data_IF_425528760580
#
_entry.id   IF_425528760580
#
_cell.length_a   1.000
_cell.length_b   1.000
_cell.length_c   1.000
_cell.angle_alpha   90.00
_cell.angle_beta   90.00
_cell.angle_gamma   90.00
#
_symmetry.space_group_name_H-M   'P 1'
#
loop_
_entity.id
_entity.type
_entity.pdbx_description
1 polymer ?
#
# COMPACT_ATOMS: atom_id res chain seq x y z
N UNK A 1 -16.42 -25.22 -9.39
CA UNK A 1 -15.33 -24.80 -8.65
C UNK A 1 -14.65 -23.47 -10.08
N UNK A 2 -14.46 -22.39 -9.92
CA UNK A 2 -13.42 -21.26 -10.95
C UNK A 2 -11.99 -21.62 -10.65
N UNK A 3 -11.28 -22.38 -12.11
CA UNK A 3 -10.03 -22.10 -12.49
C UNK A 3 -9.89 -21.02 -12.45
N UNK A 4 -8.17 -21.04 -11.84
CA UNK A 4 -7.42 -19.58 -12.50
C UNK A 4 -7.38 -19.58 -13.54
N UNK A 5 -7.42 -19.58 -14.77
CA UNK A 5 -7.65 -19.76 -15.84
C UNK A 5 -9.24 -19.27 -16.41
N UNK A 6 -10.13 -19.29 -15.33
CA UNK A 6 -11.45 -18.50 -15.73
C UNK A 6 -11.80 -16.96 -15.48
N UNK A 7 -10.33 -16.90 -13.94
CA UNK A 7 -10.74 -15.47 -13.82
C UNK A 7 -9.79 -14.21 -14.92
N UNK A 8 -10.61 -13.45 -15.57
CA UNK A 8 -10.02 -12.80 -16.30
C UNK A 8 -8.86 -11.70 -15.71
N UNK A 9 -8.36 -11.57 -15.94
CA UNK A 9 -7.13 -10.81 -15.55
C UNK A 9 -6.42 -9.91 -16.68
N UNK A 10 -6.97 -10.05 -17.56
CA UNK A 10 -6.67 -9.16 -18.95
C UNK A 10 -6.69 -7.25 -18.79
N UNK A 11 -7.24 -6.53 -17.64
CA UNK A 11 -7.02 -5.36 -17.44
C UNK A 11 -5.50 -5.23 -16.76
N UNK A 12 -5.31 -6.01 -16.67
CA UNK A 12 -4.02 -5.93 -15.68
C UNK A 12 -2.90 -6.16 -16.66
N UNK A 13 -1.78 -5.29 -16.69
CA UNK A 13 -0.22 -5.49 -17.07
C UNK A 13 -0.14 -6.86 -17.30
N UNK A 14 0.50 -7.31 -18.35
CA UNK A 14 0.38 -8.69 -18.12
C UNK A 14 1.61 -9.08 -17.60
N UNK A 15 2.38 -9.02 -16.58
CA UNK A 15 3.27 -9.28 -15.60
C UNK A 15 2.72 -9.71 -14.15
N UNK A 16 1.86 -8.83 -14.11
CA UNK A 16 1.14 -8.44 -12.94
C UNK A 16 -0.30 -10.26 -13.05
N UNK A 17 -0.82 -9.69 -14.40
CA UNK A 17 -2.15 -11.05 -14.63
C UNK A 17 -1.04 -12.60 -14.77
N UNK A 18 0.25 -12.77 -14.83
CA UNK A 18 0.72 -13.56 -14.95
C UNK A 18 1.13 -13.97 -13.54
N UNK A 19 1.63 -13.16 -12.57
CA UNK A 19 2.01 -13.31 -11.29
C UNK A 19 0.47 -13.76 -10.44
N UNK A 20 -0.56 -13.30 -10.68
CA UNK A 20 -1.49 -13.34 -9.85
C UNK A 20 -2.14 -15.16 -10.76
N UNK A 21 -2.08 -15.38 -11.81
CA UNK A 21 -2.36 -16.61 -12.00
C UNK A 21 -1.87 -17.82 -11.66
N UNK A 22 -0.17 -16.86 -11.04
CA UNK A 22 0.59 -18.25 -10.51
C UNK A 22 0.00 -18.67 -9.32
N UNK A 23 -0.28 -17.19 -8.74
CA UNK A 23 -0.32 -17.63 -7.23
C UNK A 23 -1.66 -18.60 -7.20
N UNK A 24 -2.63 -18.45 -7.94
CA UNK A 24 -3.81 -19.18 -7.97
C UNK A 24 -3.67 -20.63 -7.70
N UNK A 25 -2.74 -20.50 -9.28
CA UNK A 25 -2.09 -21.74 -9.44
C UNK A 25 -1.57 -22.84 -8.20
N UNK A 26 -0.65 -22.05 -7.62
CA UNK A 26 0.09 -22.37 -6.43
C UNK A 26 -0.83 -23.14 -5.21
N UNK A 27 -2.05 -21.73 -4.82
CA UNK A 27 -2.98 -22.38 -4.25
C UNK A 27 -4.03 -23.73 -4.40
N UNK A 28 -4.22 -23.92 -5.76
CA UNK A 28 -4.81 -24.82 -5.98
C UNK A 28 -3.93 -25.91 -6.10
N UNK A 29 -2.53 -26.15 -6.56
CA UNK A 29 -1.71 -27.16 -6.39
C UNK A 29 -1.12 -28.38 -5.15
N UNK A 30 -1.27 -26.99 -4.50
CA UNK A 30 -1.77 -27.30 -2.57
C UNK A 30 -2.72 -27.81 -1.92
N UNK A 31 -3.79 -28.02 -2.47
CA UNK A 31 -4.51 -28.53 -2.43
C UNK A 31 -5.78 -27.61 -1.35
N UNK A 32 -5.49 -26.19 -1.61
CA UNK A 32 -6.19 -25.04 -0.47
C UNK A 32 -6.59 -24.33 -1.43
N UNK A 33 -8.45 -24.42 -0.66
CA UNK A 33 -9.31 -23.86 -0.89
C UNK A 33 -9.30 -22.02 -1.20
N UNK A 34 -9.98 -21.30 -2.40
CA UNK A 34 -9.33 -20.23 -2.67
C UNK A 34 -11.16 -19.37 -3.25
N UNK A 35 -11.39 -18.31 -2.82
CA UNK A 35 -12.13 -17.54 -3.68
C UNK A 35 -11.35 -16.02 -3.87
N UNK A 36 -11.95 -15.49 -4.33
CA UNK A 36 -11.52 -14.04 -5.00
C UNK A 36 -12.82 -13.06 -4.45
N UNK A 37 -12.24 -11.96 -3.73
CA UNK A 37 -13.09 -10.77 -3.68
C UNK A 37 -12.79 -9.13 -3.84
N UNK A 38 -13.38 -7.82 -3.23
CA UNK A 38 -13.24 -7.43 -3.74
C UNK A 38 -13.43 -6.54 -5.79
N UNK A 39 -12.23 -6.03 -5.99
CA UNK A 39 -12.95 -5.62 -7.60
C UNK A 39 -13.32 -6.59 -8.48
N UNK A 40 -12.40 -8.15 -8.00
CA UNK A 40 -12.86 -9.25 -8.55
C UNK A 40 -14.42 -9.30 -8.94
N UNK A 41 -14.91 -9.38 -7.85
CA UNK A 41 -16.19 -9.80 -7.71
C UNK A 41 -17.09 -8.38 -7.90
N UNK A 42 -17.22 -7.07 -7.81
CA UNK A 42 -18.16 -5.74 -8.13
C UNK A 42 -17.98 -6.14 -9.87
N UNK A 43 -17.34 -5.75 -10.40
CA UNK A 43 -17.06 -5.82 -11.82
C UNK A 43 -16.55 -4.48 -11.73
N UNK A 44 -15.92 -3.78 -11.53
CA UNK A 44 -14.97 -2.83 -10.94
C UNK A 44 -13.55 -3.29 -11.55
N UNK A 45 -13.18 -4.21 -11.54
CA UNK A 45 -11.31 -4.97 -12.08
C UNK A 45 -11.10 -4.27 -13.05
N UNK A 46 -9.79 -3.32 -12.91
CA UNK A 46 -9.40 -3.01 -13.76
C UNK A 46 -7.74 -3.30 -13.66
N UNK A 47 -6.99 -2.01 -14.34
CA UNK A 47 -5.81 -2.14 -14.79
C UNK A 47 -4.73 -2.24 -13.23
N UNK A 48 -5.09 -1.47 -12.33
CA UNK A 48 -4.68 -1.15 -10.71
C UNK A 48 -5.25 -1.89 -9.86
N UNK A 49 -5.87 -3.09 -10.00
CA UNK A 49 -6.91 -3.84 -9.58
C UNK A 49 -5.57 -4.58 -8.69
N UNK A 50 -5.95 -4.84 -7.33
CA UNK A 50 -5.22 -6.10 -6.46
C UNK A 50 -5.83 -7.68 -6.21
N UNK A 51 -5.51 -8.50 -5.65
CA UNK A 51 -5.42 -9.83 -5.90
C UNK A 51 -6.40 -9.91 -4.52
N UNK A 52 -7.66 -9.66 -4.44
CA UNK A 52 -8.12 -10.18 -2.90
C UNK A 52 -8.17 -11.88 -2.80
N UNK A 53 -7.57 -12.61 -1.87
CA UNK A 53 -7.66 -13.78 -1.89
C UNK A 53 -8.67 -13.69 -0.28
N UNK A 54 -9.50 -14.85 -0.75
CA UNK A 54 -10.04 -15.37 0.84
C UNK A 54 -9.65 -17.11 0.67
N UNK A 55 -9.42 -17.08 1.94
CA UNK A 55 -8.55 -18.90 1.54
C UNK A 55 -8.79 -19.33 2.99
N UNK A 56 -9.15 -20.88 3.12
CA UNK A 56 -9.46 -21.52 3.81
C UNK A 56 -8.76 -22.21 4.81
N UNK A 57 -7.45 -21.68 4.74
CA UNK A 57 -6.27 -21.90 5.62
C UNK A 57 -6.02 -20.94 6.40
N UNK A 58 -4.95 -20.44 7.40
CA UNK A 58 -4.83 -19.62 8.14
C UNK A 58 -3.92 -18.59 7.55
N UNK A 59 -3.94 -17.58 7.75
CA UNK A 59 -3.49 -16.39 6.78
C UNK A 59 -1.68 -16.87 6.58
N UNK A 60 -1.33 -17.24 8.00
CA UNK A 60 0.32 -17.23 7.64
C UNK A 60 0.97 -18.02 6.62
N UNK A 61 0.16 -19.41 7.00
CA UNK A 61 0.35 -20.64 5.72
C UNK A 61 -0.17 -20.26 4.58
N UNK A 62 -0.90 -19.50 4.35
CA UNK A 62 -1.57 -18.50 3.23
C UNK A 62 -0.58 -17.81 2.30
N UNK A 63 0.37 -17.45 2.78
CA UNK A 63 0.66 -16.11 3.13
C UNK A 63 2.57 -17.03 2.24
N UNK A 64 2.91 -18.12 3.02
CA UNK A 64 3.79 -18.98 2.54
C UNK A 64 3.78 -19.73 1.10
N UNK A 65 2.92 -19.66 0.75
CA UNK A 65 2.06 -20.02 -0.50
C UNK A 65 2.37 -19.08 -1.67
N UNK A 66 1.68 -17.72 -0.98
CA UNK A 66 1.96 -16.25 -1.98
C UNK A 66 3.97 -16.25 -2.12
N UNK A 67 4.48 -16.50 -0.85
CA UNK A 67 5.81 -16.15 -0.91
C UNK A 67 6.18 -16.80 -1.78
N UNK A 68 6.38 -18.47 -2.22
CA UNK A 68 6.46 -19.50 -2.85
C UNK A 68 6.60 -18.83 -4.40
N UNK A 69 5.17 -19.00 -4.41
CA UNK A 69 4.91 -18.42 -5.84
C UNK A 69 5.32 -16.89 -6.64
N UNK A 70 5.45 -16.24 -5.92
CA UNK A 70 6.15 -14.91 -5.65
C UNK A 70 7.22 -15.51 -6.44
N UNK A 71 8.03 -15.71 -5.70
CA UNK A 71 9.58 -16.15 -5.82
C UNK A 71 9.70 -17.56 -6.98
N UNK A 72 8.59 -18.04 -7.33
CA UNK A 72 8.84 -18.87 -8.56
C UNK A 72 8.82 -18.18 -9.94
N UNK A 73 7.94 -16.86 -9.89
CA UNK A 73 7.80 -16.00 -10.91
C UNK A 73 8.78 -14.95 -10.94
N UNK A 74 10.18 -15.08 -10.23
CA UNK A 74 10.87 -14.32 -10.16
C UNK A 74 10.31 -12.82 -9.95
N UNK A 75 9.52 -12.70 -8.80
CA UNK A 75 9.11 -11.56 -7.77
C UNK A 75 9.44 -11.39 -6.82
N UNK A 76 9.40 -9.77 -6.22
CA UNK A 76 9.62 -9.36 -5.03
C UNK A 76 9.03 -9.09 -4.14
N UNK A 77 9.21 -9.58 -3.04
CA UNK A 77 8.08 -9.12 -1.99
C UNK A 77 8.64 -7.56 -1.57
N UNK A 78 8.41 -6.41 -1.66
CA UNK A 78 8.62 -5.38 -1.56
C UNK A 78 8.26 -5.22 -0.14
N UNK A 79 6.83 -4.89 0.58
CA UNK A 79 6.72 -4.70 1.69
C UNK A 79 5.47 -5.49 2.32
N UNK A 80 4.99 -5.85 3.28
CA UNK A 80 4.27 -7.08 3.79
C UNK A 80 3.67 -6.79 5.69
N UNK A 81 2.74 -6.50 5.99
CA UNK A 81 2.17 -6.44 7.16
C UNK A 81 0.55 -6.64 7.47
N UNK A 82 0.43 -6.65 8.70
CA UNK A 82 -0.97 -7.09 8.91
C UNK A 82 -2.19 -6.51 9.12
N UNK A 83 -2.96 -6.70 8.77
CA UNK A 83 -4.30 -6.01 8.46
C UNK A 83 -4.86 -5.18 10.04
N UNK A 84 -3.96 -5.52 11.16
CA UNK A 84 -4.54 -5.53 12.61
C UNK A 84 -4.92 -3.94 12.72
N UNK A 85 -4.12 -2.47 12.33
CA UNK A 85 -4.58 -1.55 11.92
C UNK A 85 -5.93 -1.39 11.49
N UNK A 86 -6.24 -1.94 10.41
CA UNK A 86 -7.31 -1.90 9.89
C UNK A 86 -8.31 -2.87 10.63
N UNK A 87 -8.57 -3.19 11.95
CA UNK A 87 -9.33 -4.10 12.80
C UNK A 87 -9.98 -5.37 11.76
N UNK A 88 -8.45 -5.83 11.40
CA UNK A 88 -8.66 -6.64 10.28
C UNK A 88 -7.60 -8.44 10.36
N UNK A 89 -7.44 -8.26 11.08
CA UNK A 89 -6.55 -9.78 11.78
C UNK A 89 -5.86 -10.99 11.32
N UNK A 90 -7.22 -11.08 10.46
CA UNK A 90 -7.00 -11.92 9.43
C UNK A 90 -6.20 -11.96 8.26
N UNK A 91 -6.48 -10.21 7.98
CA UNK A 91 -5.80 -9.65 6.51
C UNK A 91 -4.39 -9.57 6.84
N UNK A 92 -3.27 -10.15 5.87
CA UNK A 92 -2.13 -9.80 4.98
C UNK A 92 -2.02 -9.30 3.91
N UNK A 93 -1.59 -7.78 3.54
CA UNK A 93 -1.49 -7.46 2.77
C UNK A 93 0.13 -6.99 2.58
N UNK A 94 0.24 -7.76 0.43
CA UNK A 94 1.58 -7.61 0.36
C UNK A 94 1.54 -6.66 -1.10
N UNK A 95 3.00 -6.55 -1.12
CA UNK A 95 3.19 -4.83 -2.45
C UNK A 95 4.64 -6.20 -3.21
N UNK A 96 4.21 -6.48 -4.48
CA UNK A 96 5.39 -7.16 -5.11
C UNK A 96 6.11 -6.45 -6.18
N UNK A 97 7.05 -6.24 -6.00
CA UNK A 97 7.32 -5.63 -7.63
C UNK A 97 7.62 -7.29 -8.84
N UNK A 98 7.27 -7.51 -9.74
CA UNK A 98 6.97 -7.97 -10.56
C UNK A 98 7.54 -6.83 -12.32
N UNK A 99 8.99 -7.49 -12.73
CA UNK A 99 9.12 -6.86 -13.74
C UNK A 99 9.48 -5.27 -13.20
N UNK A 100 8.62 -4.05 -13.91
CA UNK A 100 8.53 -3.39 -13.35
C UNK A 100 7.47 -2.31 -13.04
N UNK A 101 6.34 -4.03 -12.40
CA UNK A 101 4.69 -3.47 -11.89
C UNK A 101 4.80 -3.18 -10.55
N UNK A 102 4.37 -3.12 -9.69
CA UNK A 102 4.16 -3.22 -8.17
C UNK A 102 2.25 -3.92 -7.89
N UNK A 103 1.98 -4.65 -8.01
CA UNK A 103 1.45 -6.07 -7.55
C UNK A 103 0.75 -5.87 -6.37
N UNK A 104 -0.45 -5.24 -5.51
CA UNK A 104 -1.01 -5.97 -4.74
C UNK A 104 -1.62 -6.84 -4.42
N UNK A 105 -1.23 -7.76 -3.28
CA UNK A 105 -1.99 -8.74 -2.61
C UNK A 105 -2.36 -9.04 -1.14
N UNK A 106 -3.95 -9.15 -1.17
CA UNK A 106 -4.93 -9.33 0.00
C UNK A 106 -4.92 -10.78 0.24
N UNK A 107 -4.37 -11.05 1.80
CA UNK A 107 -4.71 -12.68 1.75
C UNK A 107 -5.63 -12.78 3.06
N UNK A 108 -6.84 -13.21 2.91
CA UNK A 108 -7.62 -12.90 4.12
C UNK A 108 -8.21 -14.47 4.57
N UNK A 109 -7.37 -14.84 5.66
CA UNK A 109 -7.25 -16.23 6.01
C UNK A 109 -8.22 -16.84 6.92
N UNK A 110 -8.90 -17.92 7.51
CA UNK A 110 -9.58 -18.24 8.48
C UNK A 110 -9.07 -18.17 9.96
N UNK A 111 -7.93 -17.98 9.97
CA UNK A 111 -7.44 -17.70 11.21
C UNK A 111 -6.32 -16.43 11.34
N UNK A 112 -7.00 -15.34 12.48
CA UNK A 112 -5.90 -14.67 12.94
C UNK A 112 -4.30 -14.99 12.82
N UNK A 113 -3.44 -14.15 12.24
CA UNK A 113 -1.94 -14.40 12.98
C UNK A 113 -1.56 -13.05 13.78
N UNK A 114 -0.76 -12.88 14.83
CA UNK A 114 0.00 -11.98 15.35
C UNK A 114 0.96 -11.18 14.72
N UNK A 115 0.25 -9.73 15.05
CA UNK A 115 0.72 -8.82 14.62
C UNK A 115 2.18 -8.79 13.95
N UNK A 116 2.53 -8.70 12.71
CA UNK A 116 3.88 -8.58 12.48
C UNK A 116 4.73 -6.98 12.36
N UNK A 117 5.25 -7.08 13.24
CA UNK A 117 6.36 -5.93 13.68
C UNK A 117 5.52 -4.68 13.61
N UNK A 118 4.80 -4.11 13.86
CA UNK A 118 3.48 -3.04 13.31
C UNK A 118 4.12 -1.83 14.69
N UNK A 119 5.21 -2.50 15.80
CA UNK A 119 5.44 -1.18 16.70
C UNK A 119 6.09 0.18 15.71
N UNK A 120 6.63 -0.16 14.48
CA UNK A 120 7.24 1.03 13.49
C UNK A 120 6.36 1.59 12.13
N UNK A 121 5.29 0.90 12.62
CA UNK A 121 3.66 1.38 11.79
C UNK A 121 3.83 2.57 10.80
N UNK A 122 4.35 3.95 11.06
CA UNK A 122 4.48 4.63 9.99
C UNK A 122 5.78 4.36 8.84
N UNK A 123 7.04 3.51 9.05
CA UNK A 123 7.87 3.17 8.38
C UNK A 123 7.62 2.06 7.38
N UNK A 124 6.58 1.20 7.90
CA UNK A 124 5.93 0.25 7.29
C UNK A 124 5.03 0.56 6.48
N UNK A 125 4.21 1.34 6.84
CA UNK A 125 2.82 2.11 5.74
C UNK A 125 2.95 2.99 4.41
N UNK A 126 4.46 4.07 5.08
CA UNK A 126 4.85 5.16 4.27
C UNK A 126 4.83 4.68 2.75
N UNK A 127 5.79 3.83 2.73
CA UNK A 127 6.19 3.14 1.31
C UNK A 127 4.94 3.14 0.45
N UNK A 128 4.09 1.78 0.34
CA UNK A 128 3.23 1.58 0.10
C UNK A 128 2.23 2.28 0.22
N UNK A 129 1.64 3.34 0.92
CA UNK A 129 0.16 4.19 0.90
C UNK A 129 0.48 4.97 0.10
N UNK A 130 1.82 5.88 -0.18
CA UNK A 130 2.23 6.93 -1.40
C UNK A 130 1.69 6.17 -2.39
N UNK A 131 1.73 5.29 -2.84
CA UNK A 131 1.79 4.35 -4.21
C UNK A 131 0.21 4.42 -4.48
N UNK A 132 -0.72 3.68 -3.15
CA UNK A 132 -2.04 3.49 -3.20
C UNK A 132 -2.48 5.22 -3.34
N UNK A 133 -2.47 6.15 -3.32
CA UNK A 133 -2.44 7.39 -3.23
C UNK A 133 -2.59 8.11 -4.64
N UNK A 134 -1.44 7.83 -5.20
CA UNK A 134 -1.27 8.14 -6.95
C UNK A 134 -2.40 7.40 -7.71
N UNK A 135 -2.49 5.89 -7.54
CA UNK A 135 -3.64 4.99 -7.67
C UNK A 135 -4.78 5.66 -7.88
N UNK A 136 -5.66 6.33 -6.82
CA UNK A 136 -6.96 6.52 -6.86
C UNK A 136 -6.78 7.91 -6.98
N UNK A 137 -5.66 8.75 -7.26
CA UNK A 137 -5.59 10.26 -8.59
C UNK A 137 -5.84 9.45 -9.90
N UNK A 138 -4.97 8.52 -10.41
CA UNK A 138 -4.85 7.94 -11.98
C UNK A 138 -6.22 7.87 -12.36
N UNK A 139 -7.20 6.85 -11.05
CA UNK A 139 -8.43 6.48 -11.85
C UNK A 139 -9.84 7.16 -11.54
N UNK A 140 -8.88 8.68 -11.46
CA UNK A 140 -10.15 9.64 -10.88
C UNK A 140 -11.15 9.63 -9.31
N UNK A 141 -10.32 8.98 -8.44
CA UNK A 141 -11.08 8.64 -7.31
C UNK A 141 -11.12 10.27 -6.68
N UNK A 142 -11.17 11.34 -7.15
CA UNK A 142 -10.62 12.18 -6.36
C UNK A 142 -10.93 12.48 -4.80
N UNK A 143 -12.44 11.94 -4.59
CA UNK A 143 -12.88 12.18 -2.90
C UNK A 143 -11.98 11.25 -2.09
N UNK A 144 -11.92 10.05 -2.66
CA UNK A 144 -10.75 8.84 -2.04
C UNK A 144 -9.85 9.12 -2.09
N UNK A 145 -8.84 9.96 -2.66
CA UNK A 145 -7.50 10.10 -2.83
C UNK A 145 -7.44 11.38 -2.09
N UNK A 146 -7.87 12.62 -2.26
CA UNK A 146 -8.32 13.62 -0.56
C UNK A 146 -8.03 13.00 0.28
N UNK A 147 -9.00 12.42 0.97
CA UNK A 147 -9.20 11.31 2.27
C UNK A 147 -8.21 10.05 2.53
N UNK A 148 -7.63 9.50 1.24
CA UNK A 148 -6.35 9.10 1.86
C UNK A 148 -4.62 9.63 1.93
N UNK A 149 -4.83 10.94 1.56
CA UNK A 149 -3.57 11.92 1.58
C UNK A 149 -4.09 12.44 3.34
N UNK A 150 -5.28 12.60 3.51
CA UNK A 150 -5.56 12.79 5.15
C UNK A 150 -5.35 12.13 6.16
N UNK A 151 -5.26 10.67 5.69
CA UNK A 151 -5.28 9.80 6.65
C UNK A 151 -3.66 9.58 6.37
N UNK A 152 -3.31 9.61 5.41
CA UNK A 152 -1.64 9.55 5.29
C UNK A 152 -0.78 10.45 6.26
N UNK A 153 -1.27 11.79 6.32
CA UNK A 153 -0.98 12.62 7.34
C UNK A 153 -0.84 12.25 8.36
N UNK A 154 -2.00 11.50 9.08
CA UNK A 154 -2.14 11.23 9.98
C UNK A 154 -1.58 10.25 11.01
N UNK A 155 -0.90 9.23 9.76
CA UNK A 155 -0.28 8.13 10.07
C UNK A 155 0.95 7.85 9.57
N UNK A 156 1.28 8.26 8.50
CA UNK A 156 2.69 8.18 8.41
C UNK A 156 3.63 9.44 8.25
N UNK A 157 3.10 10.77 8.32
CA UNK A 157 3.70 11.79 8.22
C UNK A 157 4.29 12.64 9.34
N UNK A 158 2.95 12.73 9.77
CA UNK A 158 3.18 13.43 11.54
C UNK A 158 3.53 12.54 12.45
N UNK A 159 3.33 11.21 12.67
CA UNK A 159 4.30 10.55 13.38
C UNK A 159 6.05 10.51 13.22
N UNK A 160 6.19 10.56 12.27
CA UNK A 160 7.89 10.68 11.41
C UNK A 160 8.20 11.75 11.86
N UNK A 161 7.71 13.27 11.68
CA UNK A 161 8.00 14.26 12.31
C UNK A 161 7.66 13.96 14.04
N UNK A 162 7.25 14.26 14.61
CA UNK A 162 6.59 14.09 16.18
C UNK A 162 7.98 13.36 16.76
N UNK A 163 8.15 11.80 15.56
CA UNK A 163 9.68 11.43 15.90
C UNK A 163 10.94 12.28 16.18
N UNK A 164 11.05 12.65 14.75
CA UNK A 164 12.07 13.29 14.84
C UNK A 164 12.54 14.48 15.93
N UNK A 165 11.10 15.39 15.91
CA UNK A 165 11.37 16.35 17.50
C UNK A 165 10.90 15.78 18.79
N UNK A 166 11.41 14.42 18.51
CA UNK A 166 11.32 13.65 20.04
C UNK A 166 10.56 14.28 20.81
N UNK A 167 9.07 14.41 20.18
CA UNK A 167 7.26 14.77 21.28
C UNK A 167 6.75 12.98 20.98
N UNK A 168 5.93 13.34 22.27
CA UNK A 168 4.61 12.26 21.85
C UNK A 168 3.62 12.35 20.79
N UNK A 169 3.36 11.34 20.53
CA UNK A 169 2.15 11.21 19.48
C UNK A 169 0.92 11.72 19.85
N UNK A 170 0.28 12.57 19.17
CA UNK A 170 -0.51 13.39 19.56
C UNK A 170 -1.56 13.71 18.11
N UNK A 171 -1.14 13.43 16.89
CA UNK A 171 -1.34 14.00 15.75
C UNK A 171 -1.23 14.99 15.69
N UNK A 172 -2.87 15.88 14.88
CA UNK A 172 -2.96 16.94 14.59
C UNK A 172 -3.16 17.96 15.34
N UNK A 173 -3.02 17.59 16.82
CA UNK A 173 -3.60 18.69 18.03
C UNK A 173 -2.39 19.94 18.18
N UNK A 174 -3.07 20.47 17.47
CA UNK A 174 -2.52 22.44 18.26
C UNK A 174 -0.98 22.31 17.43
N UNK A 175 -0.92 21.64 15.93
CA UNK A 175 0.23 21.76 15.51
C UNK A 175 0.63 22.62 15.00
N UNK A 176 -0.16 24.00 15.07
CA UNK A 176 0.45 25.21 14.49
C UNK A 176 1.03 26.06 16.15
N UNK A 177 1.21 25.23 17.34
CA UNK A 177 1.72 25.82 18.03
C UNK A 177 2.67 25.39 18.44
N UNK A 178 2.96 23.70 18.09
CA UNK A 178 3.92 23.02 18.30
C UNK A 178 4.94 22.85 17.27
N UNK A 179 4.68 23.46 16.10
CA UNK A 179 5.82 23.11 14.78
C UNK A 179 6.33 24.79 14.70
N UNK A 180 7.39 24.72 14.17
CA UNK A 180 7.88 26.20 13.48
C UNK A 180 6.87 26.02 12.15
N UNK A 181 7.10 27.47 12.19
CA UNK A 181 6.35 28.08 11.29
C UNK A 181 6.49 27.77 9.89
N UNK A 182 8.23 26.94 9.37
CA UNK A 182 8.95 26.62 8.13
C UNK A 182 7.94 25.12 8.31
N UNK A 183 7.91 24.07 9.17
CA UNK A 183 7.25 22.82 9.25
C UNK A 183 5.91 22.83 9.13
N UNK A 184 5.19 23.58 9.65
CA UNK A 184 3.46 24.02 9.34
C UNK A 184 3.34 24.14 8.03
N UNK A 185 4.24 24.81 7.27
CA UNK A 185 4.56 25.69 5.29
C UNK A 185 3.96 24.46 4.85
N UNK A 186 5.41 23.48 5.14
CA UNK A 186 4.94 22.40 4.42
C UNK A 186 4.41 21.59 4.87
N UNK A 187 3.42 21.11 5.66
CA UNK A 187 2.77 20.19 5.62
C UNK A 187 1.05 21.26 5.24
N UNK A 188 1.14 22.32 5.19
CA UNK A 188 0.04 22.93 4.69
C UNK A 188 0.06 22.91 3.03
N UNK A 189 1.32 22.73 3.08
CA UNK A 189 1.83 22.34 1.22
C UNK A 189 1.18 21.38 1.12
N UNK A 190 0.58 20.36 1.65
CA UNK A 190 0.35 18.64 1.66
C UNK A 190 -1.15 18.61 1.15
N UNK A 191 -1.72 19.91 1.15
CA UNK A 191 -3.52 20.23 0.97
C UNK A 191 -3.76 20.71 -0.37
N UNK A 192 -4.57 19.87 -0.65
CA UNK A 192 -5.47 20.77 -2.01
C UNK A 192 -6.65 21.18 -1.43
N UNK A 193 -6.86 22.13 -2.31
CA UNK A 193 -7.86 23.12 -1.86
C UNK A 193 -9.07 22.62 -2.55
N UNK A 194 -9.71 21.81 -3.61
CA UNK A 194 -10.37 21.16 -4.49
C UNK A 194 -9.73 19.54 -4.44
N UNK A 195 -10.54 18.55 -4.30
CA UNK A 195 -10.40 17.54 -5.26
C UNK A 195 -10.44 17.22 -6.52
N UNK A 196 -9.42 17.65 -7.00
CA UNK A 196 -8.71 17.71 -8.64
C UNK A 196 -7.35 16.87 -8.46
N UNK A 197 -7.27 16.26 -9.90
CA UNK A 197 -5.97 16.06 -10.30
C UNK A 197 -5.01 17.03 -10.33
N UNK A 198 -4.93 18.12 -10.75
CA UNK A 198 -3.78 18.42 -10.77
C UNK A 198 -3.27 19.16 -9.71
N UNK A 199 -4.62 19.32 -8.50
CA UNK A 199 -4.45 19.79 -7.02
C UNK A 199 -3.92 18.89 -6.20
N UNK A 200 -4.70 17.37 -6.18
CA UNK A 200 -3.60 16.38 -5.48
C UNK A 200 -2.94 15.60 -5.88
N UNK A 201 -2.60 15.45 -7.03
CA UNK A 201 -1.03 15.40 -7.67
C UNK A 201 -0.04 16.37 -7.20
N UNK A 202 -0.33 17.57 -7.01
CA UNK A 202 0.72 18.63 -6.58
C UNK A 202 0.79 18.68 -4.86
N UNK A 203 -0.27 18.13 -4.26
CA UNK A 203 -0.34 17.53 -2.67
C UNK A 203 0.62 16.02 -2.66
N UNK A 204 0.31 15.34 -2.97
CA UNK A 204 1.18 14.32 -3.78
C UNK A 204 2.56 14.71 -3.55
N UNK A 205 3.03 15.19 -4.60
CA UNK A 205 4.59 15.42 -4.78
C UNK A 205 4.94 16.36 -3.89
N UNK A 206 4.12 16.55 -3.01
CA UNK A 206 4.82 17.90 -1.34
C UNK A 206 4.94 16.64 -0.53
N UNK A 207 3.90 15.99 -0.60
CA UNK A 207 4.03 14.83 0.60
C UNK A 207 4.93 14.12 0.28
N UNK A 208 4.89 13.55 -1.02
CA UNK A 208 6.68 12.86 -1.15
C UNK A 208 7.73 13.51 -0.60
N UNK A 209 7.81 14.75 -1.05
CA UNK A 209 9.18 15.49 -0.84
C UNK A 209 9.54 15.51 0.87
N UNK A 210 8.12 15.77 1.46
CA UNK A 210 8.05 16.18 2.86
C UNK A 210 8.46 14.69 4.00
N UNK A 211 7.89 13.37 2.86
CA UNK A 211 8.43 12.14 4.13
C UNK A 211 9.70 11.70 3.64
N UNK A 212 10.00 12.18 2.01
CA UNK A 212 11.37 11.94 2.26
C UNK A 212 12.27 12.34 2.95
N UNK A 213 12.22 14.05 3.10
CA UNK A 213 12.98 14.65 4.38
C UNK A 213 12.93 14.34 5.61
N UNK A 214 11.55 13.53 6.26
CA UNK A 214 11.57 12.76 7.27
C UNK A 214 11.98 11.20 7.75
N UNK A 215 12.22 10.56 6.76
CA UNK A 215 12.83 9.35 6.68
C UNK A 215 14.57 9.57 6.23
N UNK A 216 15.11 10.72 5.74
CA UNK A 216 16.26 11.07 5.83
C UNK A 216 16.80 11.20 7.17
N UNK A 217 16.43 12.37 7.77
CA UNK A 217 16.65 13.22 8.88
C UNK A 217 16.59 12.43 10.58
N UNK A 218 15.66 11.04 10.31
CA UNK A 218 15.32 10.24 11.19
C UNK A 218 16.01 8.83 11.12
N UNK A 219 17.02 8.95 9.98
CA UNK A 219 17.86 8.21 9.67
C UNK A 219 17.42 6.56 9.54
N UNK A 220 16.18 6.70 8.78
CA UNK A 220 15.40 5.25 8.07
C UNK A 220 16.20 5.22 7.02
N UNK A 221 17.17 4.71 7.08
CA UNK A 221 17.78 4.46 4.95
C UNK A 221 17.31 3.60 4.55
N UNK A 222 17.01 2.43 5.32
CA UNK A 222 16.48 1.44 4.36
C UNK A 222 14.49 1.42 4.12
N UNK A 223 13.92 1.94 4.97
CA UNK A 223 12.71 2.65 4.54
C UNK A 223 12.82 3.82 3.62
N UNK A 224 13.47 4.94 3.43
CA UNK A 224 13.59 5.28 2.59
C UNK A 224 13.79 5.19 0.72
N UNK A 225 14.92 4.04 0.85
CA UNK A 225 15.08 3.33 -0.22
C UNK A 225 14.28 2.40 -0.89
N UNK A 226 13.02 1.94 0.36
CA UNK A 226 11.95 1.78 -0.44
C UNK A 226 11.33 2.53 -0.42
N UNK A 227 10.78 3.34 -0.10
CA UNK A 227 9.75 4.79 -0.03
C UNK A 227 10.17 5.13 -1.80
N UNK A 228 11.20 4.49 -2.22
CA UNK A 228 11.80 5.86 -3.52
C UNK A 228 10.88 4.75 -4.42
N UNK A 229 11.57 3.51 -4.43
CA UNK A 229 10.75 2.32 -5.37
C UNK A 229 9.45 2.82 -5.70
N UNK A 230 8.97 2.88 -4.51
CA UNK A 230 7.26 3.04 -4.27
C UNK A 230 6.91 4.43 -5.42
N UNK A 231 8.02 5.63 -5.28
CA UNK A 231 7.42 6.88 -5.46
C UNK A 231 7.81 6.63 -7.27
N UNK A 232 9.27 6.04 -7.54
CA UNK A 232 9.30 5.80 -8.93
C UNK A 232 7.70 5.30 -9.42
N UNK A 233 7.24 4.30 -9.31
CA UNK A 233 6.29 3.95 -9.26
C UNK A 233 4.83 4.44 -9.90
N UNK A 234 4.81 4.82 -8.19
CA UNK A 234 3.48 5.96 -9.08
C UNK A 234 3.60 7.27 -9.44
N UNK A 235 4.64 7.62 -9.90
CA UNK A 235 5.26 9.18 -10.72
C UNK A 235 4.51 8.54 -12.07
N UNK A 236 4.60 6.83 -12.52
CA UNK A 236 4.06 6.79 -14.00
C UNK A 236 2.65 6.33 -14.02
N UNK A 237 2.53 6.25 -12.97
CA UNK A 237 0.59 6.33 -12.68
C UNK A 237 0.28 7.77 -13.31
N UNK A 238 0.88 8.89 -12.64
CA UNK A 238 0.69 10.27 -12.77
C UNK A 238 0.56 11.11 -13.98
N UNK A 239 2.08 10.50 -14.65
CA UNK A 239 2.02 10.65 -16.06
C UNK A 239 1.24 11.15 -17.04
#
# INVERSE_FOLDING_TARGET
MISPSDVDFSPLPAPVATLFTDVLIAFESAGIGWTLSGSACTGEFDRWSDLDLKVSISTGEATEVVRAAVTSAGGQVLSQYSGVAVHRPQLEVMYVLTHAHIAKIDVDGVAAMLPRGDADWPLVWAPPWIYQISIRIARGEYLAAARAIDQYREDALIPLMERRLHRGLTGHRRLEERLSEADLARIIGTYATRPSRVELTAAWSNLCDLVREELTRGGYAATRALFERFVLAASSQLS
#
